data_IF_903644844616
#
_entry.id   IF_903644844616
#
_cell.length_a   1.000
_cell.length_b   1.000
_cell.length_c   1.000
_cell.angle_alpha   90.00
_cell.angle_beta   90.00
_cell.angle_gamma   90.00
#
_symmetry.space_group_name_H-M   'P 1'
#
loop_
_entity.id
_entity.type
_entity.pdbx_description
1 polymer ?
#
# COMPACT_ATOMS: atom_id res chain seq x y z
N UNK A 1 6.69 -21.42 64.39
CA UNK A 1 7.30 -20.56 62.92
C UNK A 1 5.94 -19.36 62.73
N UNK A 2 5.85 -18.24 63.27
CA UNK A 2 4.78 -17.20 63.27
C UNK A 2 3.76 -17.32 62.13
N UNK A 3 2.99 -17.51 62.15
CA UNK A 3 2.05 -17.80 61.35
C UNK A 3 1.39 -16.52 60.57
N UNK A 4 1.79 -15.50 61.27
CA UNK A 4 1.63 -14.01 60.72
C UNK A 4 2.67 -13.84 59.93
N UNK A 5 3.82 -13.99 59.85
CA UNK A 5 5.01 -13.62 59.22
C UNK A 5 4.76 -14.25 57.67
N UNK A 6 4.51 -15.66 57.86
CA UNK A 6 4.20 -16.11 56.32
C UNK A 6 2.76 -15.41 55.84
N UNK A 7 1.88 -14.79 56.52
CA UNK A 7 0.64 -14.25 55.72
C UNK A 7 1.05 -13.34 55.06
N UNK A 8 1.61 -12.04 56.00
CA UNK A 8 2.38 -10.70 55.31
C UNK A 8 3.45 -11.16 54.18
N UNK A 9 4.03 -12.43 53.98
CA UNK A 9 5.31 -12.09 53.03
C UNK A 9 4.45 -12.56 51.77
N UNK A 10 3.13 -13.53 52.09
CA UNK A 10 2.43 -14.25 51.10
C UNK A 10 1.76 -13.19 50.17
N UNK A 11 1.02 -12.02 51.25
CA UNK A 11 0.64 -11.03 50.67
C UNK A 11 0.99 -9.74 50.21
N UNK A 12 2.13 -9.17 50.14
CA UNK A 12 3.18 -8.61 49.34
C UNK A 12 3.71 -9.34 47.99
N UNK A 13 4.48 -10.58 48.18
CA UNK A 13 4.63 -11.16 46.95
C UNK A 13 3.75 -11.07 45.75
N UNK A 14 2.05 -11.45 46.16
CA UNK A 14 0.98 -11.03 45.35
C UNK A 14 0.95 -9.57 44.81
N UNK A 15 0.95 -8.57 45.46
CA UNK A 15 0.77 -7.19 44.94
C UNK A 15 1.84 -6.67 43.88
N UNK A 16 3.22 -7.53 44.03
CA UNK A 16 4.39 -6.86 43.16
C UNK A 16 4.09 -7.85 41.68
N UNK A 17 2.98 -8.41 41.22
CA UNK A 17 3.13 -9.41 40.05
C UNK A 17 1.75 -8.65 38.70
N UNK A 18 1.32 -7.01 39.24
CA UNK A 18 0.50 -6.50 37.93
C UNK A 18 1.70 -5.81 37.86
N UNK A 19 2.43 -6.12 36.51
CA UNK A 19 3.23 -5.35 35.74
C UNK A 19 1.53 -5.38 34.65
N UNK A 20 1.28 -3.75 34.15
CA UNK A 20 0.50 -3.94 32.76
C UNK A 20 1.11 -4.60 31.57
N UNK A 21 -0.03 -5.63 32.07
CA UNK A 21 0.29 -6.66 30.28
C UNK A 21 -0.36 -5.25 29.73
N UNK A 22 0.38 -4.41 29.05
CA UNK A 22 0.52 -4.11 27.66
C UNK A 22 0.17 -5.10 26.89
N UNK A 23 -0.91 -5.20 26.47
CA UNK A 23 -1.38 -6.28 25.25
C UNK A 23 -1.04 -5.62 23.51
N UNK A 24 -0.19 -6.42 23.44
CA UNK A 24 0.23 -6.05 21.89
C UNK A 24 -1.48 -5.35 21.29
N UNK A 25 -1.18 -3.84 20.70
CA UNK A 25 -2.03 -3.32 19.89
C UNK A 25 -2.58 -4.25 18.71
N UNK A 26 -3.32 -4.86 18.54
CA UNK A 26 -3.47 -5.54 17.46
C UNK A 26 -4.11 -4.39 16.55
N UNK A 27 -3.59 -3.73 15.43
CA UNK A 27 -4.50 -2.68 14.61
C UNK A 27 -5.41 -3.78 13.61
N UNK A 28 -6.48 -4.06 14.17
CA UNK A 28 -7.31 -5.13 13.52
C UNK A 28 -7.74 -3.71 12.72
N UNK A 29 -7.77 -2.43 12.89
CA UNK A 29 -8.40 -1.52 12.00
C UNK A 29 -7.39 -0.12 11.96
N UNK A 30 -7.04 0.33 11.01
CA UNK A 30 -6.23 1.66 10.36
C UNK A 30 -6.34 2.39 12.05
N UNK A 31 -5.20 3.27 12.61
CA UNK A 31 -5.30 4.48 13.18
C UNK A 31 -6.27 4.94 12.54
N UNK A 32 -7.33 5.97 13.26
CA UNK A 32 -8.34 6.72 13.28
C UNK A 32 -7.95 8.27 14.15
N UNK A 33 -7.14 8.00 14.63
CA UNK A 33 -6.78 9.24 15.94
C UNK A 33 -5.44 10.40 15.25
N UNK A 34 -5.00 10.19 14.36
CA UNK A 34 -3.71 10.48 14.08
C UNK A 34 -2.30 9.93 14.64
N UNK A 35 -2.41 9.09 15.61
CA UNK A 35 -1.76 8.21 16.09
C UNK A 35 -0.39 7.98 15.09
N UNK A 36 0.47 7.28 15.85
CA UNK A 36 1.66 6.18 15.03
C UNK A 36 0.99 4.72 15.40
N UNK A 37 0.89 3.61 14.58
CA UNK A 37 0.81 2.45 14.92
C UNK A 37 1.95 1.80 14.35
N UNK A 38 2.59 0.16 14.74
CA UNK A 38 3.52 -0.61 13.95
C UNK A 38 2.75 -1.51 13.96
N UNK A 39 2.84 -2.38 13.37
CA UNK A 39 2.42 -3.52 12.92
C UNK A 39 3.43 -4.49 12.73
N UNK A 40 3.33 -5.62 13.43
CA UNK A 40 4.65 -6.20 14.01
C UNK A 40 4.16 -7.59 13.77
N UNK A 41 2.74 -8.11 13.16
CA UNK A 41 2.42 -9.27 13.01
C UNK A 41 1.41 -9.41 12.06
N UNK A 42 1.20 -10.69 11.31
CA UNK A 42 -0.11 -10.26 10.09
C UNK A 42 -1.09 -9.85 10.42
N UNK A 43 -2.20 -8.85 9.79
CA UNK A 43 -3.08 -8.55 9.76
C UNK A 43 -3.77 -7.92 8.91
N UNK A 44 -5.08 -8.16 8.75
CA UNK A 44 -5.88 -7.99 7.89
C UNK A 44 -6.82 -6.78 8.21
N UNK A 45 -7.24 -5.72 7.52
CA UNK A 45 -8.16 -4.38 7.35
C UNK A 45 -8.63 -4.95 6.26
N UNK A 46 -10.21 -5.68 6.87
CA UNK A 46 -11.26 -5.78 5.95
C UNK A 46 -12.92 -5.18 6.51
N UNK A 47 -12.98 -4.48 6.55
CA UNK A 47 -14.09 -3.32 7.24
C UNK A 47 -13.37 -2.00 6.19
N UNK A 48 -14.33 -1.29 5.47
CA UNK A 48 -13.74 0.03 5.23
C UNK A 48 -14.32 0.83 6.25
N UNK A 49 -12.96 1.86 6.32
CA UNK A 49 -12.52 3.01 7.57
C UNK A 49 -12.07 4.21 6.56
N UNK A 50 -11.44 5.04 7.87
CA UNK A 50 -10.59 6.20 7.58
C UNK A 50 -9.25 5.82 8.40
N UNK A 51 -8.39 5.81 7.86
CA UNK A 51 -6.82 5.75 8.33
C UNK A 51 -6.34 7.79 8.41
N UNK A 52 -5.95 7.69 9.85
CA UNK A 52 -5.99 9.13 10.42
C UNK A 52 -4.60 9.20 11.29
N UNK A 53 -3.54 9.16 10.64
CA UNK A 53 -2.01 8.78 11.71
C UNK A 53 -1.01 7.78 10.31
N UNK A 54 0.13 7.50 11.68
CA UNK A 54 1.30 6.83 10.55
C UNK A 54 1.18 5.32 10.85
N UNK A 55 1.32 4.76 9.77
CA UNK A 55 1.30 2.76 9.59
C UNK A 55 2.89 2.57 9.04
N UNK A 56 3.49 1.91 10.19
CA UNK A 56 4.64 1.35 9.54
C UNK A 56 4.26 0.22 9.39
N UNK A 57 4.73 -0.95 8.50
CA UNK A 57 4.29 -2.42 8.56
C UNK A 57 5.89 -3.44 8.75
N UNK A 58 6.20 -4.17 9.93
CA UNK A 58 7.46 -4.39 10.06
C UNK A 58 7.83 -4.98 8.67
N UNK A 59 9.61 -5.27 8.75
CA UNK A 59 9.78 -6.49 7.66
C UNK A 59 9.38 -7.62 8.28
N UNK A 60 8.80 -8.64 7.13
CA UNK A 60 8.99 -9.66 7.40
C UNK A 60 7.07 -10.20 7.78
N UNK A 61 6.17 -9.37 7.80
CA UNK A 61 5.18 -9.03 8.25
C UNK A 61 4.19 -8.79 6.80
N UNK A 62 2.71 -9.41 6.44
CA UNK A 62 1.94 -8.92 5.62
C UNK A 62 0.41 -8.07 6.25
N UNK A 63 0.51 -6.74 5.44
CA UNK A 63 -1.02 -6.15 5.69
C UNK A 63 -1.78 -6.45 4.27
N UNK A 64 -2.95 -7.33 4.65
CA UNK A 64 -3.56 -7.66 3.96
C UNK A 64 -5.14 -6.43 3.77
N UNK A 65 -4.96 -5.75 2.97
CA UNK A 65 -6.48 -4.77 2.54
C UNK A 65 -7.68 -5.64 1.72
N UNK A 66 -8.75 -5.70 2.63
CA UNK A 66 -9.69 -6.24 1.68
C UNK A 66 -11.44 -5.10 1.84
N UNK A 67 -10.78 -4.56 2.75
CA UNK A 67 -11.68 -2.91 2.46
C UNK A 67 -11.40 -1.68 2.27
N UNK A 68 -12.61 -0.98 1.87
CA UNK A 68 -11.75 0.33 1.67
C UNK A 68 -11.23 1.02 2.42
N UNK A 69 -10.25 1.67 2.18
CA UNK A 69 -9.37 2.60 3.46
C UNK A 69 -9.45 3.87 2.77
N UNK A 70 -10.21 4.80 3.45
CA UNK A 70 -9.85 6.24 2.82
C UNK A 70 -9.02 6.64 3.72
N UNK A 71 -7.45 8.10 3.36
CA UNK A 71 -6.36 8.00 3.77
C UNK A 71 -6.38 9.48 4.08
N UNK A 72 -6.81 9.96 5.40
CA UNK A 72 -6.77 10.95 5.70
C UNK A 72 -5.57 12.12 5.42
N UNK A 73 -5.69 13.59 4.89
CA UNK A 73 -4.40 14.53 4.80
C UNK A 73 -3.64 14.38 5.98
N UNK A 74 -2.20 14.17 5.29
CA UNK A 74 -1.08 14.26 6.54
C UNK A 74 -1.02 12.70 7.41
N UNK A 75 -2.07 12.09 6.90
CA UNK A 75 -1.35 10.47 7.27
C UNK A 75 -0.24 9.72 6.57
N UNK A 76 -0.04 8.69 7.00
CA UNK A 76 1.22 7.87 6.32
C UNK A 76 1.92 6.59 6.34
N UNK A 77 1.83 5.87 5.21
CA UNK A 77 1.85 4.50 5.61
C UNK A 77 3.65 4.24 4.72
N UNK A 78 4.70 3.44 5.86
CA UNK A 78 5.80 3.14 5.54
C UNK A 78 5.49 1.57 5.79
N UNK A 79 5.59 0.69 4.73
CA UNK A 79 5.59 -0.60 4.55
C UNK A 79 7.29 -1.30 4.22
N UNK A 80 7.19 -1.60 5.61
CA UNK A 80 9.18 -2.32 5.13
C UNK A 80 8.61 -4.08 5.00
N UNK A 81 7.80 -4.03 5.08
CA UNK A 81 6.84 -5.68 4.89
C UNK A 81 6.25 -5.47 3.50
N UNK A 82 5.31 -6.55 3.37
CA UNK A 82 4.22 -6.83 2.43
C UNK A 82 2.61 -5.92 2.79
N UNK A 83 2.30 -5.33 1.78
CA UNK A 83 0.99 -4.37 1.50
C UNK A 83 0.23 -5.65 0.36
N UNK A 84 -0.77 -6.26 0.49
CA UNK A 84 -1.48 -7.08 0.02
C UNK A 84 -3.18 -6.47 -0.42
N UNK A 85 -2.93 -6.23 -1.49
CA UNK A 85 -4.41 -5.83 -2.26
C UNK A 85 -5.26 -6.63 -2.52
N UNK A 86 -6.16 -6.82 -2.29
CA UNK A 86 -6.77 -8.68 -2.00
C UNK A 86 -8.24 -7.99 -2.31
N UNK A 87 -8.61 -6.98 -2.99
CA UNK A 87 -10.13 -6.45 -3.42
C UNK A 87 -10.81 -5.59 -2.43
N UNK A 88 -9.63 -4.67 -1.62
CA UNK A 88 -9.55 -3.66 -0.85
C UNK A 88 -9.07 -2.43 -1.91
N UNK A 89 -9.47 -1.38 -1.45
CA UNK A 89 -8.60 -0.16 -1.77
C UNK A 89 -7.96 1.07 -0.29
N UNK A 90 -6.97 1.64 -0.82
CA UNK A 90 -6.48 3.05 -0.11
C UNK A 90 -6.85 4.63 -1.01
N UNK A 91 -7.21 4.83 -0.56
CA UNK A 91 -7.90 6.23 -1.19
C UNK A 91 -7.66 7.45 -0.71
N UNK A 92 -6.94 8.51 -1.17
CA UNK A 92 -6.36 9.68 -0.12
C UNK A 92 -7.46 10.91 -0.09
N UNK A 93 -7.55 11.50 0.45
CA UNK A 93 -8.52 12.70 1.20
C UNK A 93 -7.95 13.74 0.41
N UNK A 94 -8.39 14.13 -0.78
CA UNK A 94 -8.43 15.41 -2.11
C UNK A 94 -6.64 15.11 -2.44
N UNK A 95 -6.24 13.97 -3.03
CA UNK A 95 -4.78 13.36 -3.96
C UNK A 95 -4.54 14.65 -4.09
N UNK A 96 -3.48 15.25 -4.06
CA UNK A 96 -2.86 16.13 -5.05
C UNK A 96 -3.43 16.03 -6.73
N UNK A 97 -4.16 16.94 -7.57
CA UNK A 97 -4.51 16.41 -8.65
C UNK A 97 -3.50 16.13 -9.55
N UNK A 98 -2.30 16.51 -9.39
CA UNK A 98 -0.95 15.92 -10.32
C UNK A 98 -0.35 14.54 -9.72
N UNK A 99 -0.78 14.15 -8.54
CA UNK A 99 -0.43 12.83 -8.33
C UNK A 99 -1.29 11.42 -8.12
N UNK A 100 -1.16 10.48 -9.16
CA UNK A 100 -1.71 9.08 -9.25
C UNK A 100 -0.22 8.32 -8.54
N UNK A 101 -0.67 7.85 -7.36
CA UNK A 101 0.14 6.82 -7.08
C UNK A 101 0.28 5.28 -7.33
N UNK A 102 0.35 4.98 -7.66
CA UNK A 102 0.25 3.48 -8.82
C UNK A 102 1.79 2.13 -8.49
N UNK A 103 1.58 0.99 -7.77
CA UNK A 103 2.20 0.11 -7.57
C UNK A 103 1.55 -0.79 -8.56
N UNK A 104 2.39 -1.62 -9.22
CA UNK A 104 2.58 -2.80 -10.25
C UNK A 104 3.12 -3.52 -9.93
N UNK A 105 2.55 -4.79 -8.96
CA UNK A 105 3.06 -6.05 -9.00
C UNK A 105 2.74 -7.55 -10.01
N UNK A 106 3.48 -7.87 -10.15
CA UNK A 106 2.79 -9.34 -11.44
C UNK A 106 3.26 -8.98 -12.54
N UNK A 107 2.84 -9.66 -13.44
CA UNK A 107 3.24 -10.09 -15.02
C UNK A 107 2.58 -8.68 -15.78
N UNK A 108 1.06 -8.14 -15.51
CA UNK A 108 0.50 -7.16 -15.93
C UNK A 108 0.22 -6.28 -15.05
N UNK A 109 -0.11 -5.06 -15.13
CA UNK A 109 -0.86 -4.04 -14.51
C UNK A 109 -1.35 -2.57 -15.44
N UNK A 110 -2.62 -2.04 -14.43
CA UNK A 110 -3.26 -1.20 -15.46
C UNK A 110 -3.21 0.23 -14.81
N UNK A 111 -2.72 1.44 -14.78
CA UNK A 111 -3.34 2.57 -14.29
C UNK A 111 -4.22 3.29 -15.12
N UNK A 112 -5.23 3.60 -14.66
CA UNK A 112 -6.44 4.49 -15.07
C UNK A 112 -5.63 5.86 -14.81
N UNK A 113 -5.68 6.51 -15.84
CA UNK A 113 -5.98 8.31 -16.24
C UNK A 113 -7.15 9.04 -15.84
N UNK A 114 -7.45 9.72 -15.46
CA UNK A 114 -8.91 10.35 -15.65
C UNK A 114 -8.34 11.70 -16.68
N UNK A 115 -9.69 11.82 -17.52
CA UNK A 115 -9.30 13.14 -18.33
C UNK A 115 -8.18 14.25 -18.59
N UNK A 116 -7.87 13.78 -20.23
CA UNK A 116 -7.95 15.11 -21.03
C UNK A 116 -8.89 14.99 -22.34
N UNK A 117 -9.15 16.24 -22.70
CA UNK A 117 -9.52 16.48 -24.05
C UNK A 117 -8.97 16.53 -24.69
N UNK A 118 -8.00 15.39 -25.59
CA UNK A 118 -7.54 15.55 -26.75
C UNK A 118 -6.55 14.88 -26.67
N UNK A 119 -5.47 15.05 -27.60
CA UNK A 119 -4.44 14.25 -27.04
C UNK A 119 -3.24 14.81 -26.35
N UNK A 120 -2.51 13.81 -26.11
CA UNK A 120 -1.49 13.56 -24.73
C UNK A 120 -0.07 13.04 -25.01
N UNK A 121 0.90 13.25 -24.26
CA UNK A 121 2.26 12.99 -24.04
C UNK A 121 2.10 12.20 -22.86
N UNK A 122 2.94 10.81 -22.74
CA UNK A 122 2.98 9.97 -21.30
C UNK A 122 4.58 10.13 -21.58
N UNK A 123 4.73 10.28 -20.58
CA UNK A 123 6.64 10.11 -20.25
C UNK A 123 6.12 9.07 -19.32
N UNK A 124 6.88 7.96 -19.38
CA UNK A 124 7.46 6.78 -18.35
C UNK A 124 8.83 6.85 -18.02
N UNK A 125 9.25 6.77 -17.30
CA UNK A 125 10.63 6.74 -16.72
C UNK A 125 11.08 5.35 -15.75
N UNK A 126 11.82 4.80 -15.85
CA UNK A 126 12.32 3.99 -14.96
C UNK A 126 13.10 4.58 -13.73
N UNK A 127 13.45 3.64 -12.48
CA UNK A 127 14.12 3.83 -11.53
C UNK A 127 15.48 4.29 -11.26
N UNK A 128 16.35 5.23 -10.67
CA UNK A 128 17.71 5.36 -10.95
C UNK A 128 18.55 3.54 -10.59
N UNK A 129 19.23 2.93 -11.87
CA UNK A 129 20.18 1.76 -11.83
C UNK A 129 18.76 1.10 -12.74
N UNK A 130 18.04 0.89 -12.99
CA UNK A 130 17.08 0.54 -14.34
C UNK A 130 16.98 0.71 -15.28
N UNK A 131 16.49 0.05 -15.97
CA UNK A 131 15.72 0.30 -17.78
C UNK A 131 14.66 -0.48 -18.04
N UNK A 132 13.82 -0.19 -18.37
CA UNK A 132 12.65 -0.33 -19.07
C UNK A 132 12.42 -1.73 -20.00
N UNK A 133 13.71 -2.33 -20.37
CA UNK A 133 13.70 -2.78 -21.12
C UNK A 133 12.95 -4.59 -20.81
N UNK A 134 12.49 -5.15 -21.46
CA UNK A 134 11.74 -6.30 -20.97
C UNK A 134 10.31 -6.38 -20.37
N UNK A 135 10.11 -4.77 -20.75
CA UNK A 135 8.62 -4.59 -20.68
C UNK A 135 8.00 -3.62 -21.41
N UNK A 136 6.62 -4.10 -21.34
CA UNK A 136 5.67 -3.62 -22.89
C UNK A 136 4.47 -2.53 -22.37
N UNK A 137 3.82 -1.39 -23.22
CA UNK A 137 2.93 -0.89 -22.50
C UNK A 137 2.05 -0.84 -23.94
N UNK A 138 0.59 0.24 -23.52
CA UNK A 138 -0.56 -0.04 -24.52
C UNK A 138 -1.23 0.94 -23.72
N UNK A 139 -2.09 2.08 -24.19
CA UNK A 139 -2.60 3.15 -24.02
C UNK A 139 -3.87 2.35 -24.65
N UNK A 140 -4.97 2.08 -24.07
CA UNK A 140 -6.45 1.58 -24.59
C UNK A 140 -6.76 0.94 -25.25
N UNK A 141 -5.25 -0.45 -25.36
CA UNK A 141 -5.37 -1.24 -26.68
C UNK A 141 -5.42 -0.95 -27.49
N UNK A 142 -4.95 0.01 -28.10
CA UNK A 142 -4.65 0.25 -29.37
C UNK A 142 -3.45 -0.14 -29.98
N UNK A 143 -2.75 -0.66 -29.19
CA UNK A 143 -0.92 -1.02 -29.77
C UNK A 143 0.13 -1.28 -28.77
N UNK A 144 0.58 -2.69 -28.25
CA UNK A 144 1.54 -2.93 -27.89
C UNK A 144 3.34 -2.27 -27.79
N UNK A 145 3.88 -1.78 -27.39
CA UNK A 145 4.70 -0.53 -27.50
C UNK A 145 5.37 -1.34 -26.73
N UNK A 146 6.92 -2.50 -26.84
CA UNK A 146 8.22 -2.48 -26.45
C UNK A 146 8.96 -1.32 -25.77
N UNK A 147 8.77 -1.25 -24.20
CA UNK A 147 9.81 -0.60 -23.95
C UNK A 147 11.21 -0.30 -23.92
N UNK A 148 11.91 0.52 -23.96
CA UNK A 148 13.78 0.43 -24.14
C UNK A 148 14.79 1.42 -23.03
N UNK A 149 15.64 1.39 -22.52
CA UNK A 149 16.65 2.34 -21.81
C UNK A 149 15.48 3.18 -20.66
N UNK A 150 15.87 4.41 -20.32
CA UNK A 150 15.52 4.64 -19.20
C UNK A 150 14.53 5.25 -19.15
N UNK A 151 13.82 6.04 -20.11
CA UNK A 151 12.18 6.52 -20.54
C UNK A 151 11.92 5.96 -21.61
N UNK A 152 10.23 6.09 -21.87
CA UNK A 152 9.54 5.74 -22.53
C UNK A 152 8.80 6.51 -23.03
N UNK A 153 7.93 7.12 -23.79
CA UNK A 153 7.07 7.91 -24.45
C UNK A 153 5.74 7.20 -25.33
N UNK A 154 4.72 7.51 -24.82
CA UNK A 154 3.20 7.17 -25.59
C UNK A 154 2.67 8.08 -26.06
N UNK A 155 1.45 8.03 -26.51
CA UNK A 155 0.81 9.16 -27.09
C UNK A 155 -0.56 8.70 -26.69
N UNK A 156 -1.20 9.33 -25.28
CA UNK A 156 -2.66 9.20 -24.66
C UNK A 156 -3.76 10.02 -25.67
N UNK A 157 -5.13 10.09 -25.67
CA UNK A 157 -6.06 10.42 -25.88
C UNK A 157 -6.52 10.17 -27.52
N UNK A 158 -6.01 9.38 -28.13
CA UNK A 158 -6.83 9.22 -29.63
C UNK A 158 -7.82 8.33 -29.37
N UNK A 159 -9.01 8.86 -30.55
CA UNK A 159 -10.33 8.37 -30.11
C UNK A 159 -10.77 6.98 -30.46
N UNK A 160 -12.37 6.71 -29.88
CA UNK A 160 -13.27 7.82 -29.55
C UNK A 160 -13.41 7.23 -27.87
N UNK A 161 -12.40 8.27 -26.83
CA UNK A 161 -12.38 7.67 -25.77
C UNK A 161 -13.20 8.91 -24.62
N UNK A 162 -14.45 8.51 -24.73
CA UNK A 162 -14.91 9.58 -23.55
C UNK A 162 -15.08 8.88 -22.36
N UNK A 163 -14.36 9.97 -20.97
CA UNK A 163 -14.09 9.29 -19.98
C UNK A 163 -12.44 8.87 -19.32
N UNK A 164 -11.56 9.20 -20.08
CA UNK A 164 -10.34 8.67 -20.01
C UNK A 164 -9.81 7.38 -20.19
N UNK A 165 -8.75 6.94 -19.96
CA UNK A 165 -8.33 5.54 -20.68
C UNK A 165 -7.13 4.62 -19.66
N UNK A 166 -6.71 3.60 -20.18
CA UNK A 166 -6.05 2.80 -19.07
C UNK A 166 -4.77 2.51 -20.34
N UNK A 167 -3.86 2.72 -18.89
CA UNK A 167 -2.46 2.59 -19.39
C UNK A 167 -2.09 1.07 -18.97
N UNK A 168 -1.82 0.34 -20.10
CA UNK A 168 -1.40 -1.07 -18.97
C UNK A 168 -0.03 -1.21 -19.53
N UNK A 169 0.53 -2.21 -18.57
CA UNK A 169 1.88 -2.44 -18.45
C UNK A 169 1.93 -3.84 -18.53
N UNK A 170 2.90 -4.48 -19.17
CA UNK A 170 3.40 -5.79 -19.22
C UNK A 170 5.15 -6.54 -19.16
N UNK A 171 5.50 -7.16 -17.99
CA UNK A 171 6.48 -7.45 -17.82
C UNK A 171 6.62 -8.79 -19.08
N UNK A 172 7.37 -8.53 -20.25
CA UNK A 172 8.11 -9.31 -20.89
C UNK A 172 8.56 -10.84 -20.27
N UNK A 173 8.21 -11.34 -20.02
CA UNK A 173 9.01 -13.01 -19.26
C UNK A 173 8.73 -13.40 -20.45
N UNK A 174 10.75 -13.22 -20.40
CA UNK A 174 11.58 -13.86 -21.25
C UNK A 174 11.39 -15.61 -20.63
N UNK A 175 11.19 -16.76 -21.55
CA UNK A 175 11.09 -17.72 -21.47
C UNK A 175 12.70 -18.15 -20.48
N UNK A 176 12.45 -18.65 -19.15
CA UNK A 176 13.36 -18.66 -17.99
C UNK A 176 13.17 -20.60 -18.58
N UNK A 177 14.38 -20.61 -19.80
CA UNK A 177 14.88 -21.80 -20.15
C UNK A 177 15.66 -22.70 -19.28
#
# INVERSE_FOLDING_TARGET
MNTRIVIILTTALLLGMVAPLSAPSMAAEPPSDGSSVTITEDTTWNQSSNMNGQVIVSAGVNLTITGDITVEPGSSMDVQGNLIMNGGSLNAVNPPSDLQFWSAYGDSSTLFLPESVGTFTIEIFSASGYNLSNYTVDWNGIGEENMEGDNHTIVGGVAPFTGGGTLSFEAILGEYG
#
